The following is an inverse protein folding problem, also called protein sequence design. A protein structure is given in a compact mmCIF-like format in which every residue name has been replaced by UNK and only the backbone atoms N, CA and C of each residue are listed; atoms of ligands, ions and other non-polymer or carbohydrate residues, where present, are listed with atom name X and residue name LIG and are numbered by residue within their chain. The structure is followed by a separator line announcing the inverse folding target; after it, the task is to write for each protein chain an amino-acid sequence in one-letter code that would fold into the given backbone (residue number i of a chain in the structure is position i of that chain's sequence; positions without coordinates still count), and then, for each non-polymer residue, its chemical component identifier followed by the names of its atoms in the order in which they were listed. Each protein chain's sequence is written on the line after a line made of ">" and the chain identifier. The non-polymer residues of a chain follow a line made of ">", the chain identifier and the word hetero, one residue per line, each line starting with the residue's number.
data_IF_818483922558
#
_entry.id   IF_818483922558
#
_cell.length_a   1.000
_cell.length_b   1.000
_cell.length_c   1.000
_cell.angle_alpha   90.00
_cell.angle_beta   90.00
_cell.angle_gamma   90.00
#
_symmetry.space_group_name_H-M   'P 1'
#
loop_
_entity.id
_entity.type
_entity.pdbx_description
1 polymer ?
#
# COMPACT_ATOMS: atom_id res chain seq x y z
N UNK A 1 9.83 -11.13 7.16
CA UNK A 1 9.11 -11.38 6.42
C UNK A 1 10.52 -12.23 5.51
N UNK A 2 10.39 -13.26 4.73
CA UNK A 2 11.14 -13.68 3.80
C UNK A 2 11.31 -13.52 2.75
N UNK A 3 12.30 -12.83 1.91
CA UNK A 3 12.50 -13.46 0.72
C UNK A 3 11.99 -14.35 -0.29
N UNK A 4 11.44 -14.82 0.33
CA UNK A 4 11.24 -16.27 -0.31
C UNK A 4 9.59 -16.41 -1.28
N UNK A 5 10.63 -16.91 -2.81
CA UNK A 5 9.45 -16.60 -4.01
C UNK A 5 8.13 -17.43 -3.44
N UNK A 6 6.81 -17.52 -3.36
CA UNK A 6 5.90 -18.35 -3.38
C UNK A 6 6.10 -19.77 -3.95
N UNK A 7 5.71 -20.78 -4.08
CA UNK A 7 5.79 -22.19 -4.79
C UNK A 7 4.32 -22.47 -5.35
N UNK A 8 4.23 -23.33 -6.39
CA UNK A 8 3.54 -23.69 -7.34
C UNK A 8 2.25 -24.14 -5.67
N UNK A 9 2.67 -25.41 -5.31
CA UNK A 9 1.73 -25.91 -3.99
C UNK A 9 0.71 -24.46 -3.11
N UNK A 10 1.84 -23.27 -3.14
CA UNK A 10 0.92 -22.26 -2.11
C UNK A 10 0.10 -21.73 -3.44
N UNK A 11 0.39 -21.50 -4.29
CA UNK A 11 -0.65 -20.80 -5.29
C UNK A 11 -1.49 -21.65 -6.10
N UNK A 12 -1.71 -23.09 -5.86
CA UNK A 12 -2.40 -23.96 -6.19
C UNK A 12 -3.45 -23.90 -4.60
N UNK A 13 -3.20 -23.89 -3.82
CA UNK A 13 -4.06 -24.16 -2.41
C UNK A 13 -5.01 -22.39 -2.13
N UNK A 14 -3.81 -21.34 -2.58
CA UNK A 14 -5.00 -19.98 -3.06
C UNK A 14 -6.30 -20.20 -3.65
N UNK A 15 -5.35 -21.01 -4.77
CA UNK A 15 -6.68 -21.07 -5.90
C UNK A 15 -8.00 -21.37 -5.76
N UNK A 16 -7.55 -22.93 -4.59
CA UNK A 16 -8.66 -24.11 -3.93
C UNK A 16 -9.38 -22.86 -3.02
N UNK A 17 -8.89 -22.09 -2.20
CA UNK A 17 -9.47 -21.34 -1.49
C UNK A 17 -10.10 -20.13 -1.86
N UNK A 18 -10.15 -19.43 -2.90
CA UNK A 18 -10.25 -18.49 -3.43
C UNK A 18 -11.20 -18.43 -5.00
N UNK A 19 -12.19 -19.32 -4.99
CA UNK A 19 -12.70 -19.65 -6.33
C UNK A 19 -13.60 -18.55 -7.44
N UNK A 20 -13.58 -17.40 -6.31
CA UNK A 20 -14.71 -16.50 -6.82
C UNK A 20 -13.42 -15.57 -7.53
N UNK A 21 -11.96 -15.19 -7.19
CA UNK A 21 -10.93 -14.46 -8.15
C UNK A 21 -10.53 -14.91 -9.16
N UNK A 22 -10.49 -13.71 -10.30
CA UNK A 22 -10.37 -13.81 -11.69
C UNK A 22 -8.97 -13.49 -12.04
N UNK A 23 -8.80 -12.34 -11.32
CA UNK A 23 -7.56 -11.17 -11.13
C UNK A 23 -6.50 -11.55 -10.24
N UNK A 24 -5.72 -11.23 -10.64
CA UNK A 24 -4.26 -11.51 -9.74
C UNK A 24 -3.33 -10.03 -10.35
N UNK A 25 -3.56 -9.12 -9.22
CA UNK A 25 -2.06 -7.89 -9.30
C UNK A 25 -1.10 -8.07 -8.88
N UNK A 26 -0.15 -7.99 -9.41
CA UNK A 26 1.60 -8.65 -9.12
C UNK A 26 1.95 -7.11 -9.36
N UNK A 27 2.62 -6.84 -7.87
CA UNK A 27 2.73 -5.16 -7.99
C UNK A 27 4.59 -5.17 -6.96
N UNK A 28 5.24 -4.83 -7.04
CA UNK A 28 6.41 -4.13 -6.24
C UNK A 28 5.99 -2.77 -6.00
N UNK A 29 7.05 -2.05 -5.29
CA UNK A 29 6.54 -0.38 -4.42
C UNK A 29 7.12 0.57 -5.12
N UNK A 30 7.42 1.54 -5.75
CA UNK A 30 8.28 2.64 -6.42
C UNK A 30 8.84 3.48 -5.09
N UNK A 31 9.59 4.45 -5.28
CA UNK A 31 10.56 4.93 -4.63
C UNK A 31 9.16 6.17 -3.90
N UNK A 32 8.22 6.58 -4.30
CA UNK A 32 7.31 7.13 -4.00
C UNK A 32 6.14 6.40 -3.04
N UNK A 33 6.25 5.08 -3.11
CA UNK A 33 5.53 3.66 -2.23
C UNK A 33 4.01 3.85 -3.29
N UNK A 34 4.16 4.00 -4.52
CA UNK A 34 3.16 3.73 -5.65
C UNK A 34 3.20 2.56 -6.34
N UNK A 35 2.53 1.37 -6.09
CA UNK A 35 2.03 0.51 -6.50
C UNK A 35 2.67 0.12 -8.07
N UNK A 36 3.16 -0.44 -8.67
CA UNK A 36 3.61 -0.57 -9.91
C UNK A 36 3.92 -2.01 -10.60
N UNK A 37 3.16 -2.34 -11.45
CA UNK A 37 2.74 -4.08 -12.04
C UNK A 37 1.66 -4.35 -12.95
N UNK A 38 1.42 -5.22 -12.68
CA UNK A 38 0.69 -5.82 -13.84
C UNK A 38 -0.32 -6.60 -13.39
N UNK A 39 -1.59 -6.48 -13.93
CA UNK A 39 -2.58 -7.26 -13.89
C UNK A 39 -2.58 -8.86 -14.66
N UNK A 40 -3.09 -9.99 -13.66
CA UNK A 40 -2.87 -11.42 -14.86
C UNK A 40 -4.33 -12.23 -14.45
N UNK A 41 -4.41 -13.19 -15.12
CA UNK A 41 -5.52 -13.60 -15.49
C UNK A 41 -5.52 -14.98 -14.19
N UNK A 42 -6.06 -15.13 -13.50
CA UNK A 42 -6.51 -16.81 -12.32
C UNK A 42 -5.28 -17.56 -12.72
N UNK A 43 -5.92 -17.89 -14.05
CA UNK A 43 -4.70 -19.17 -14.49
C UNK A 43 -3.49 -18.98 -14.64
N UNK A 44 -3.05 -17.96 -14.75
CA UNK A 44 -1.68 -17.58 -14.88
C UNK A 44 -0.85 -17.67 -14.06
N UNK A 45 -1.92 -17.55 -12.43
CA UNK A 45 -0.92 -17.87 -11.22
C UNK A 45 0.29 -18.74 -11.24
N UNK A 46 0.01 -20.23 -11.73
CA UNK A 46 0.72 -21.35 -11.17
C UNK A 46 1.55 -21.14 -12.43
N UNK A 47 2.07 -20.58 -13.48
CA UNK A 47 2.97 -20.21 -14.04
C UNK A 47 4.07 -18.72 -13.83
N UNK A 48 3.34 -18.31 -13.24
CA UNK A 48 3.96 -16.81 -12.50
C UNK A 48 4.63 -17.70 -10.95
N UNK A 49 4.34 -18.66 -10.45
CA UNK A 49 4.55 -18.85 -9.34
C UNK A 49 5.92 -19.97 -9.39
N UNK A 50 5.82 -20.29 -10.57
CA UNK A 50 6.67 -21.53 -11.22
C UNK A 50 8.42 -20.61 -11.86
N UNK A 51 7.62 -19.61 -12.88
CA UNK A 51 8.76 -19.02 -14.22
C UNK A 51 9.00 -17.75 -13.43
N UNK A 52 7.69 -16.90 -12.49
CA UNK A 52 8.52 -15.40 -12.11
C UNK A 52 7.48 -14.53 -13.47
N UNK A 53 7.86 -13.48 -13.34
CA UNK A 53 7.41 -12.49 -14.64
C UNK A 53 8.84 -11.95 -14.80
N UNK A 54 8.48 -10.70 -15.86
CA UNK A 54 9.67 -10.11 -16.38
C UNK A 54 9.23 -8.40 -16.06
N UNK A 55 9.67 -7.29 -15.70
CA UNK A 55 9.65 -6.39 -15.12
C UNK A 55 10.80 -5.17 -15.72
N UNK A 56 10.69 -3.98 -16.38
CA UNK A 56 11.59 -2.68 -16.27
C UNK A 56 12.44 -2.60 -14.92
N UNK A 57 13.40 -2.70 -14.65
CA UNK A 57 14.92 -1.95 -13.58
C UNK A 57 13.40 -0.89 -13.38
N UNK A 58 13.35 0.06 -14.42
CA UNK A 58 12.84 1.49 -14.33
C UNK A 58 11.30 1.49 -13.97
N UNK A 59 11.01 0.76 -12.86
CA UNK A 59 9.34 -0.02 -12.53
C UNK A 59 9.94 1.37 -11.18
N UNK A 60 11.08 1.11 -10.26
CA UNK A 60 11.56 1.76 -9.19
C UNK A 60 11.71 3.53 -9.35
N UNK A 61 11.84 4.33 -10.58
CA UNK A 61 12.78 5.15 -10.54
C UNK A 61 11.52 6.36 -11.36
N UNK A 62 10.35 5.60 -11.42
CA UNK A 62 9.01 6.65 -11.72
C UNK A 62 8.35 7.41 -11.01
N UNK A 63 8.44 8.88 -11.35
CA UNK A 63 8.02 10.21 -10.76
C UNK A 63 6.21 9.84 -10.20
N UNK A 64 5.40 10.79 -9.38
CA UNK A 64 4.26 10.26 -9.06
C UNK A 64 3.24 10.48 -10.23
N UNK A 65 3.45 11.02 -11.18
CA UNK A 65 2.67 11.38 -12.79
C UNK A 65 2.89 10.47 -13.73
N UNK A 66 3.56 9.24 -13.43
CA UNK A 66 4.31 8.07 -14.13
C UNK A 66 4.88 8.25 -15.24
N UNK A 67 5.39 9.70 -15.21
CA UNK A 67 7.06 9.81 -15.90
C UNK A 67 8.58 8.88 -15.26
N UNK A 68 9.07 8.74 -15.95
CA UNK A 68 10.42 8.16 -15.97
C UNK A 68 11.31 8.78 -16.10
N UNK A 69 12.49 9.19 -14.65
CA UNK A 69 12.97 10.45 -14.30
C UNK A 69 14.36 9.77 -14.97
N UNK A 70 14.89 10.76 -16.22
CA UNK A 70 15.95 10.18 -17.15
C UNK A 70 17.12 11.10 -16.07
N UNK A 71 17.44 11.69 -15.73
CA UNK A 71 18.40 12.18 -14.88
C UNK A 71 19.01 11.18 -14.06
N UNK A 72 18.49 10.09 -13.63
CA UNK A 72 19.22 9.37 -13.15
C UNK A 72 20.09 8.07 -13.59
N UNK A 73 20.34 8.69 -14.96
CA UNK A 73 20.75 7.59 -16.07
C UNK A 73 20.61 6.07 -16.36
N UNK A 74 19.52 5.91 -16.07
CA UNK A 74 19.08 4.13 -16.15
C UNK A 74 17.94 4.14 -16.74
N UNK A 75 17.92 5.07 -18.45
CA UNK A 75 16.91 4.22 -18.78
C UNK A 75 17.36 4.40 -20.28
N UNK A 76 17.60 5.38 -21.06
CA UNK A 76 18.39 5.37 -22.15
C UNK A 76 19.50 4.89 -22.40
N UNK A 77 20.60 5.40 -21.17
CA UNK A 77 21.83 4.90 -21.11
C UNK A 77 21.96 3.37 -21.05
N UNK A 78 21.13 2.60 -20.50
CA UNK A 78 21.21 1.85 -20.14
C UNK A 78 20.12 0.38 -21.31
N UNK A 79 19.69 1.17 -22.02
CA UNK A 79 18.47 0.45 -22.85
C UNK A 79 16.94 0.07 -21.93
N UNK A 80 16.78 0.52 -20.46
CA UNK A 80 15.66 -0.11 -19.63
C UNK A 80 15.50 -1.43 -19.87
N UNK A 81 16.29 -2.64 -19.36
CA UNK A 81 16.07 -3.69 -19.87
C UNK A 81 15.35 -4.35 -18.71
N UNK A 82 14.44 -5.27 -18.90
CA UNK A 82 13.63 -6.10 -18.39
C UNK A 82 14.55 -7.15 -16.83
N UNK A 83 14.47 -7.09 -15.97
CA UNK A 83 15.00 -7.51 -14.76
C UNK A 83 13.85 -8.72 -14.39
N UNK A 84 14.45 -10.31 -13.84
CA UNK A 84 13.29 -11.19 -13.51
C UNK A 84 12.58 -10.46 -12.02
N UNK A 85 11.45 -10.89 -11.90
CA UNK A 85 10.77 -10.95 -10.40
C UNK A 85 9.95 -11.75 -10.08
N UNK A 86 10.09 -12.17 -9.04
CA UNK A 86 9.01 -13.01 -7.85
C UNK A 86 8.58 -13.19 -7.18
N UNK A 87 6.72 -13.26 -7.40
CA UNK A 87 6.08 -13.68 -6.23
C UNK A 87 6.18 -13.53 -4.94
N UNK A 88 6.79 -12.62 -3.99
CA UNK A 88 6.69 -13.17 -2.32
C UNK A 88 5.74 -14.12 -2.01
N UNK A 89 6.22 -15.07 -1.30
CA UNK A 89 5.18 -16.15 -0.27
C UNK A 89 4.50 -14.78 0.63
N UNK A 90 3.63 -15.73 1.04
CA UNK A 90 2.98 -14.72 2.16
C UNK A 90 2.20 -13.33 2.10
N UNK A 91 2.45 -12.88 0.82
CA UNK A 91 1.60 -11.84 0.09
C UNK A 91 0.70 -11.47 -0.63
N UNK A 92 0.31 -12.90 -1.41
CA UNK A 92 -0.76 -13.00 -2.08
C UNK A 92 -1.98 -13.24 -1.11
N UNK A 93 -2.72 -12.26 -1.34
CA UNK A 93 -4.21 -12.26 -0.49
C UNK A 93 -5.28 -11.90 -1.62
N UNK A 94 -7.00 -11.99 -1.10
CA UNK A 94 -7.77 -11.53 -1.74
C UNK A 94 -8.23 -9.93 -1.71
N UNK A 95 -8.64 -9.68 -2.38
CA UNK A 95 -8.92 -7.65 -2.43
C UNK A 95 -10.39 -7.86 -2.13
N UNK A 96 -10.79 -7.87 -1.48
CA UNK A 96 -12.66 -8.06 -0.70
C UNK A 96 -13.24 -6.88 -1.56
N UNK A 97 -13.30 -6.33 -2.06
CA UNK A 97 -13.81 -5.45 -3.27
C UNK A 97 -14.50 -5.62 -4.26
N UNK A 98 -15.30 -5.33 -4.73
CA UNK A 98 -15.89 -5.54 -6.24
C UNK A 98 -16.52 -7.24 -6.56
N UNK A 99 -17.26 -7.60 -5.12
CA UNK A 99 -17.45 -8.94 -5.36
C UNK A 99 -16.20 -10.23 -5.27
N UNK A 100 -15.09 -9.79 -4.78
CA UNK A 100 -14.43 -10.05 -4.26
C UNK A 100 -13.57 -11.10 -5.35
N UNK A 101 -13.27 -10.39 -6.45
CA UNK A 101 -12.91 -11.05 -8.01
C UNK A 101 -11.36 -10.79 -8.01
N UNK A 102 -10.59 -10.07 -7.43
CA UNK A 102 -9.28 -10.11 -7.33
C UNK A 102 -8.75 -10.39 -5.79
N UNK A 103 -7.19 -10.57 -6.55
CA UNK A 103 -6.24 -10.97 -5.63
C UNK A 103 -4.85 -9.95 -5.68
N UNK A 104 -4.23 -9.79 -4.71
CA UNK A 104 -2.88 -9.07 -4.72
C UNK A 104 -2.05 -10.28 -4.46
N UNK A 105 -0.65 -9.75 -4.82
CA UNK A 105 0.48 -10.28 -3.96
C UNK A 105 1.82 -9.16 -4.68
N UNK A 106 2.38 -9.00 -3.89
CA UNK A 106 3.57 -8.31 -3.88
C UNK A 106 5.24 -9.30 -4.64
N UNK A 107 5.84 -8.63 -5.75
CA UNK A 107 6.60 -8.93 -6.47
C UNK A 107 8.42 -8.01 -5.53
N UNK A 108 9.17 -9.28 -5.95
CA UNK A 108 10.09 -8.48 -5.67
C UNK A 108 11.35 -8.85 -7.13
N UNK A 109 12.37 -7.43 -7.19
CA UNK A 109 12.39 -7.59 -8.52
C UNK A 109 14.66 -7.71 -8.54
N UNK A 110 14.95 -8.60 -9.22
CA UNK A 110 15.88 -8.75 -9.10
C UNK A 110 16.92 -8.23 -9.73
N UNK A 111 17.23 -7.05 -8.90
CA UNK A 111 18.26 -6.08 -9.39
C UNK A 111 19.29 -5.68 -8.14
N UNK A 112 20.49 -4.78 -8.67
CA UNK A 112 21.42 -4.82 -7.83
C UNK A 112 21.29 -3.52 -6.53
N UNK A 113 19.82 -3.59 -6.30
CA UNK A 113 18.96 -3.44 -4.82
C UNK A 113 19.44 -1.65 -4.56
N UNK A 114 19.75 -1.05 -5.40
CA UNK A 114 20.36 0.56 -4.67
C UNK A 114 18.89 1.36 -5.39
N UNK A 115 18.15 1.00 -6.17
CA UNK A 115 16.88 1.70 -6.25
C UNK A 115 15.55 0.73 -5.56
N UNK A 116 15.86 0.07 -4.83
CA UNK A 116 14.58 -0.92 -4.15
C UNK A 116 14.99 -0.39 -2.93
N UNK A 117 13.71 0.13 -2.37
CA UNK A 117 13.32 0.76 -1.27
C UNK A 117 13.18 -0.61 -0.15
N UNK A 118 12.89 -1.58 -0.78
CA UNK A 118 12.93 -2.77 0.29
C UNK A 118 14.19 -3.59 0.63
N UNK A 119 15.18 -3.34 -0.75
CA UNK A 119 16.04 -3.96 -0.35
C UNK A 119 17.44 -3.04 0.42
N UNK A 120 17.40 -1.57 0.55
CA UNK A 120 17.69 -1.10 1.25
C UNK A 120 17.29 -1.62 2.58
N UNK A 121 16.53 -1.15 2.84
CA UNK A 121 15.58 -1.30 4.20
C UNK A 121 16.27 -2.37 4.92
N UNK A 122 16.19 -3.83 4.22
CA UNK A 122 16.80 -4.66 4.59
C UNK A 122 18.64 -5.05 4.09
N UNK A 123 18.54 -4.53 3.99
CA UNK A 123 20.96 -3.99 4.36
C UNK A 123 20.58 -3.17 5.55
N UNK A 124 20.39 -2.15 5.97
CA UNK A 124 19.70 -1.73 7.34
C UNK A 124 19.30 -2.36 8.25
N UNK A 125 18.74 -3.26 8.53
CA UNK A 125 17.94 -4.25 9.65
C UNK A 125 19.10 -5.32 9.58
N UNK A 126 19.88 -5.78 8.64
CA UNK A 126 20.79 -6.48 8.68
C UNK A 126 21.85 -5.89 9.34
N UNK A 127 22.17 -4.69 9.22
CA UNK A 127 23.55 -3.77 10.16
C UNK A 127 23.07 -3.76 11.62
N UNK A 128 21.76 -3.69 11.75
CA UNK A 128 21.09 -3.58 13.28
C UNK A 128 21.22 -4.94 14.12
N UNK A 129 21.06 -6.13 12.99
CA UNK A 129 21.09 -7.36 13.88
C UNK A 129 22.63 -8.11 14.00
N UNK A 130 23.77 -7.28 13.28
CA UNK A 130 25.25 -7.51 13.47
C UNK A 130 25.56 -6.74 14.85
N UNK A 131 24.88 -5.98 15.29
CA UNK A 131 24.74 -5.07 16.72
C UNK A 131 23.91 -5.62 17.97
N UNK A 132 23.30 -6.74 17.54
CA UNK A 132 22.61 -7.26 18.64
C UNK A 132 21.18 -6.37 18.48
N UNK A 133 20.68 -5.81 18.07
CA UNK A 133 19.97 -4.71 18.26
C UNK A 133 18.62 -5.32 16.95
N UNK A 134 17.44 -5.30 17.31
CA UNK A 134 16.51 -5.37 16.56
C UNK A 134 15.14 -4.44 16.58
N UNK A 135 15.17 -4.00 15.37
CA UNK A 135 14.06 -2.83 15.41
C UNK A 135 13.01 -2.82 15.83
N UNK A 136 11.82 -2.31 16.17
CA UNK A 136 10.48 -2.30 16.47
C UNK A 136 9.87 -1.25 16.29
N UNK A 137 8.81 -1.18 15.07
CA UNK A 137 8.36 -0.42 14.28
C UNK A 137 6.94 -0.63 14.29
N UNK A 138 6.48 0.42 13.89
CA UNK A 138 5.03 0.66 13.19
C UNK A 138 4.96 2.30 12.79
N UNK A 139 4.15 2.03 12.20
CA UNK A 139 3.39 3.02 10.46
C UNK A 139 2.59 3.44 10.79
N UNK A 140 2.31 5.09 11.52
CA UNK A 140 0.81 5.69 11.50
C UNK A 140 0.90 6.47 10.30
N UNK A 141 -0.63 6.43 9.55
CA UNK A 141 -0.91 6.88 8.08
C UNK A 141 -1.90 8.10 8.11
N UNK A 142 -2.02 9.31 8.26
CA UNK A 142 -2.59 10.29 7.77
C UNK A 142 -3.54 10.78 6.46
N UNK A 143 -5.16 10.89 6.22
CA UNK A 143 -5.28 11.14 5.13
C UNK A 143 -6.82 11.43 5.10
N UNK A 144 -6.97 11.87 3.79
CA UNK A 144 -8.21 12.83 3.53
C UNK A 144 -8.42 11.93 2.90
N UNK A 145 -10.09 12.16 3.53
CA UNK A 145 -11.15 11.22 2.44
C UNK A 145 -11.66 12.70 1.79
N UNK A 146 -12.00 12.38 0.67
CA UNK A 146 -13.05 13.42 -0.78
C UNK A 146 -14.22 13.02 -1.37
N UNK A 147 -14.99 13.13 -1.76
CA UNK A 147 -15.92 13.05 -2.68
C UNK A 147 -15.33 12.97 -4.25
N UNK A 148 -15.08 11.96 -5.12
CA UNK A 148 -15.51 12.19 -6.69
C UNK A 148 -15.80 13.27 -7.39
N UNK A 149 -14.72 13.86 -7.58
CA UNK A 149 -15.00 15.60 -8.64
C UNK A 149 -16.24 15.00 -9.93
N UNK A 150 -16.57 16.06 -10.42
CA UNK A 150 -17.30 15.80 -11.68
C UNK A 150 -16.56 15.42 -12.44
N UNK A 151 -16.98 14.52 -13.42
CA UNK A 151 -16.01 13.61 -14.69
C UNK A 151 -15.16 13.44 -14.69
N UNK A 152 -15.06 13.24 -13.03
CA UNK A 152 -13.66 12.59 -12.87
C UNK A 152 -12.68 13.39 -12.01
N UNK A 153 -12.54 14.23 -12.52
CA UNK A 153 -11.82 15.56 -11.82
C UNK A 153 -11.29 15.27 -10.15
N UNK A 154 -9.95 15.60 -9.91
CA UNK A 154 -9.53 15.31 -8.72
C UNK A 154 -10.33 16.52 -7.73
N UNK A 155 -11.15 16.83 -6.55
CA UNK A 155 -11.45 17.25 -5.56
C UNK A 155 -11.05 17.33 -4.22
N UNK A 156 -11.04 18.05 -3.47
CA UNK A 156 -10.56 18.14 -1.68
C UNK A 156 -12.20 18.15 -1.31
N UNK A 157 -13.03 18.34 -2.33
CA UNK A 157 -14.36 18.57 -1.07
C UNK A 157 -14.85 17.45 -0.23
N UNK A 158 -14.87 17.45 0.76
CA UNK A 158 -15.32 16.48 2.33
C UNK A 158 -16.78 15.82 2.05
N UNK A 159 -16.31 14.33 1.97
CA UNK A 159 -17.98 13.18 1.99
C UNK A 159 -19.27 14.72 2.61
N UNK A 160 -20.41 14.25 2.10
CA UNK A 160 -21.43 15.08 2.96
C UNK A 160 -21.73 14.37 4.25
N UNK A 161 -22.12 15.20 4.93
CA UNK A 161 -22.50 14.86 6.52
C UNK A 161 -20.99 15.13 7.27
N UNK A 162 -19.64 15.38 6.53
CA UNK A 162 -18.84 15.78 7.45
C UNK A 162 -18.42 16.87 7.89
N UNK A 163 -17.71 17.30 8.96
CA UNK A 163 -17.47 18.72 9.30
C UNK A 163 -16.46 19.45 8.81
N UNK A 164 -16.53 19.92 7.45
CA UNK A 164 -15.43 21.39 6.34
C UNK A 164 -15.38 22.53 7.24
N UNK A 165 -15.89 22.55 8.79
CA UNK A 165 -15.53 23.55 9.41
C UNK A 165 -13.84 23.61 10.19
N UNK A 166 -12.79 24.07 9.56
CA UNK A 166 -11.48 23.44 10.35
C UNK A 166 -11.44 23.51 12.04
N UNK A 167 -12.15 24.93 12.16
CA UNK A 167 -12.47 25.63 13.23
C UNK A 167 -13.38 24.15 14.45
N UNK A 168 -14.23 23.83 13.73
CA UNK A 168 -14.99 23.00 14.47
C UNK A 168 -15.08 21.40 14.43
N UNK A 169 -14.34 21.12 13.47
CA UNK A 169 -13.54 19.68 13.48
C UNK A 169 -12.85 19.61 14.52
N UNK A 170 -13.28 18.75 16.05
CA UNK A 170 -12.48 18.58 17.03
C UNK A 170 -11.63 17.15 16.47
N UNK A 171 -10.02 17.22 16.49
CA UNK A 171 -9.72 16.22 16.63
C UNK A 171 -9.12 15.41 17.61
N UNK A 172 -9.77 14.36 17.19
CA UNK A 172 -10.49 13.31 18.21
C UNK A 172 -11.94 13.02 18.61
N UNK A 173 -12.58 13.55 17.50
CA UNK A 173 -14.15 13.90 17.90
C UNK A 173 -14.64 12.50 17.38
N UNK A 174 -15.93 12.06 17.09
CA UNK A 174 -16.44 10.70 16.79
C UNK A 174 -17.07 11.10 15.42
N UNK A 175 -17.87 12.53 15.25
CA UNK A 175 -19.05 12.82 14.84
C UNK A 175 -18.40 11.90 12.94
N UNK A 176 -17.14 12.12 12.74
CA UNK A 176 -17.07 12.01 11.48
C UNK A 176 -16.37 10.56 11.12
N UNK A 177 -16.13 9.93 12.51
CA UNK A 177 -16.22 8.80 12.06
C UNK A 177 -17.51 7.71 12.48
N UNK A 178 -18.50 8.07 12.82
CA UNK A 178 -19.83 7.53 13.49
C UNK A 178 -20.18 7.90 11.44
N UNK A 179 -20.14 9.18 10.75
CA UNK A 179 -20.85 9.40 9.80
C UNK A 179 -20.22 8.28 8.80
N UNK A 180 -18.45 8.05 8.72
CA UNK A 180 -18.23 7.30 8.00
C UNK A 180 -18.02 5.78 8.36
N UNK A 181 -18.74 5.41 9.25
CA UNK A 181 -18.57 3.86 10.08
C UNK A 181 -18.68 3.02 8.97
N UNK A 182 -19.19 2.53 7.93
CA UNK A 182 -19.38 1.96 7.09
C UNK A 182 -18.31 1.47 6.19
N UNK A 183 -17.72 3.22 5.72
CA UNK A 183 -16.47 2.77 4.86
C UNK A 183 -15.19 2.41 6.01
N UNK A 184 -14.97 2.88 7.12
CA UNK A 184 -14.25 2.40 8.25
C UNK A 184 -14.15 1.17 8.85
N UNK A 185 -15.40 0.56 8.82
CA UNK A 185 -15.81 -1.12 8.86
C UNK A 185 -14.94 -1.88 7.96
N UNK A 186 -14.94 -1.53 6.50
CA UNK A 186 -14.82 -1.86 5.47
C UNK A 186 -12.82 -2.09 5.61
N UNK A 187 -12.54 -0.82 5.63
CA UNK A 187 -11.32 -0.80 6.24
C UNK A 187 -10.39 -1.87 6.92
N UNK A 188 -11.49 -2.02 8.45
CA UNK A 188 -10.87 -3.30 9.13
C UNK A 188 -10.67 -4.39 8.41
N UNK A 189 -12.29 -4.81 7.63
CA UNK A 189 -12.39 -6.39 7.10
C UNK A 189 -11.39 -6.26 6.17
N UNK A 190 -10.74 -5.34 5.11
CA UNK A 190 -9.96 -5.69 4.34
C UNK A 190 -8.75 -5.82 5.32
N UNK A 191 -8.50 -4.81 6.06
CA UNK A 191 -7.15 -5.06 6.85
C UNK A 191 -7.23 -6.81 7.59
N UNK A 192 -7.85 -7.20 7.88
CA UNK A 192 -7.74 -8.26 8.55
C UNK A 192 -8.30 -9.77 7.97
N UNK A 193 -8.68 -9.50 6.53
CA UNK A 193 -8.16 -10.81 5.32
C UNK A 193 -7.16 -10.69 5.08
N UNK A 194 -6.05 -9.40 4.86
CA UNK A 194 -4.97 -9.06 4.52
C UNK A 194 -3.68 -9.17 5.30
N UNK A 195 -4.12 -9.41 6.75
CA UNK A 195 -3.37 -9.97 7.95
C UNK A 195 -2.66 -8.55 8.07
N UNK A 196 -2.93 -6.80 8.32
CA UNK A 196 -2.52 -5.61 8.26
C UNK A 196 -3.19 -5.48 9.73
N UNK A 197 -2.34 -5.21 10.67
CA UNK A 197 -2.10 -5.06 12.09
C UNK A 197 -2.75 -3.84 12.59
N UNK A 198 -3.80 -3.41 12.07
CA UNK A 198 -4.63 -1.97 12.17
C UNK A 198 -4.70 -2.19 13.87
N UNK A 199 -4.46 -0.95 14.55
CA UNK A 199 -4.91 -1.16 15.83
C UNK A 199 -6.29 0.16 16.25
N UNK A 200 -6.12 1.15 15.52
CA UNK A 200 -6.90 2.21 15.88
C UNK A 200 -6.91 3.78 14.53
N UNK A 201 -8.25 4.04 14.52
CA UNK A 201 -8.51 4.77 13.26
C UNK A 201 -8.80 6.05 14.52
N UNK A 202 -8.52 6.84 14.19
CA UNK A 202 -9.15 8.48 14.90
C UNK A 202 -9.58 9.58 13.70
N UNK A 203 -10.08 10.61 14.01
CA UNK A 203 -10.58 11.87 13.12
C UNK A 203 -9.41 12.91 13.68
N UNK A 204 -9.09 13.19 12.62
CA UNK A 204 -7.53 14.32 12.78
C UNK A 204 -8.06 15.85 12.52
N UNK A 205 -7.29 16.75 12.61
CA UNK A 205 -7.57 18.10 12.75
C UNK A 205 -8.04 18.90 11.45
N UNK A 206 -8.22 18.38 10.08
CA UNK A 206 -8.43 19.01 9.17
C UNK A 206 -10.03 18.00 8.41
N UNK A 207 -10.30 18.98 7.85
CA UNK A 207 -11.48 18.48 7.24
C UNK A 207 -11.85 17.14 6.56
N UNK A 208 -12.53 15.92 7.20
CA UNK A 208 -12.37 14.70 6.79
C UNK A 208 -11.31 14.31 6.62
N UNK A 209 -10.26 14.53 7.84
CA UNK A 209 -8.90 14.13 7.81
C UNK A 209 -9.24 12.72 8.91
N UNK A 210 -8.12 11.74 8.49
CA UNK A 210 -8.23 10.66 9.12
C UNK A 210 -7.18 9.98 9.90
N UNK A 211 -6.39 9.40 10.67
CA UNK A 211 -5.25 8.72 11.30
C UNK A 211 -5.39 7.11 11.24
N UNK A 212 -4.97 6.55 11.29
CA UNK A 212 -5.09 5.03 11.18
C UNK A 212 -3.51 4.53 11.29
N UNK A 213 -3.62 3.63 12.53
CA UNK A 213 -2.33 3.28 13.53
C UNK A 213 -1.78 1.88 13.27
N UNK A 214 -1.05 1.26 12.88
CA UNK A 214 -0.79 -0.25 12.88
C UNK A 214 0.10 -0.63 14.09
N UNK A 215 -0.07 -1.91 14.43
CA UNK A 215 0.73 -2.18 15.63
C UNK A 215 2.07 -2.47 15.40
N UNK A 216 3.02 -2.49 16.52
CA UNK A 216 4.30 -2.21 16.10
C UNK A 216 4.73 -4.34 16.29
N UNK A 217 5.79 -3.87 15.37
CA UNK A 217 6.28 -5.40 14.67
C UNK A 217 7.87 -5.91 14.80
N UNK A 218 8.38 -6.28 15.24
CA UNK A 218 9.93 -6.74 15.14
C UNK A 218 10.60 -6.63 13.91
N UNK A 219 10.18 -6.49 13.64
CA UNK A 219 10.09 -6.97 11.64
C UNK A 219 10.29 -5.40 11.30
N UNK A 220 11.20 -4.50 10.38
CA UNK A 220 10.67 -3.78 10.18
C UNK A 220 10.20 -3.48 8.72
N UNK A 221 10.62 -4.72 8.10
CA UNK A 221 10.72 -4.80 6.53
C UNK A 221 9.09 -4.81 6.41
N UNK A 222 8.47 -5.84 6.99
CA UNK A 222 7.11 -6.25 7.20
C UNK A 222 6.09 -5.08 8.27
N UNK A 223 6.81 -4.07 8.37
CA UNK A 223 6.02 -3.10 9.49
C UNK A 223 5.69 -2.09 8.22
N UNK A 224 7.07 -1.96 7.29
CA UNK A 224 7.12 -0.90 6.15
C UNK A 224 5.95 -1.31 5.18
N UNK A 225 6.29 -3.02 4.86
CA UNK A 225 5.20 -3.40 4.18
C UNK A 225 3.64 -3.39 3.93
N UNK A 226 3.34 -3.44 5.81
CA UNK A 226 1.94 -3.48 6.49
C UNK A 226 1.29 -1.76 5.86
N UNK A 227 2.43 -0.71 6.19
CA UNK A 227 1.64 0.86 5.95
C UNK A 227 2.15 1.42 4.65
N UNK A 228 2.59 0.59 3.44
CA UNK A 228 2.10 0.74 1.90
C UNK A 228 0.97 -0.24 1.85
N UNK A 229 0.56 -1.69 2.02
CA UNK A 229 -1.03 -2.33 1.79
C UNK A 229 -1.93 -1.63 2.47
N UNK A 230 -1.97 -1.00 3.33
CA UNK A 230 -2.83 0.11 4.10
C UNK A 230 -3.32 1.10 3.38
N UNK A 231 -2.35 1.61 3.13
CA UNK A 231 -2.40 2.64 1.56
C UNK A 231 -3.52 2.12 0.66
N UNK A 232 -3.16 0.84 0.41
CA UNK A 232 -4.01 0.30 -0.95
C UNK A 232 -5.47 0.04 -0.13
N UNK A 233 -4.79 -0.57 0.90
CA UNK A 233 -6.67 -0.81 1.57
C UNK A 233 -7.70 -0.07 1.79
N UNK A 234 -7.05 1.16 2.42
CA UNK A 234 -7.82 2.74 2.55
C UNK A 234 -8.60 2.83 1.22
N UNK A 235 -7.71 3.22 0.45
CA UNK A 235 -7.87 3.69 -1.16
C UNK A 235 -9.54 2.32 -1.94
N UNK A 236 -9.07 1.50 -1.92
CA UNK A 236 -10.33 0.25 -2.24
C UNK A 236 -11.07 0.29 -1.32
N UNK A 237 -11.55 0.42 -0.17
CA UNK A 237 -12.74 0.48 1.10
C UNK A 237 -13.18 2.30 0.40
N UNK A 238 -12.47 2.86 -0.09
CA UNK A 238 -12.97 4.54 -0.04
C UNK A 238 -13.94 3.99 -1.71
N UNK A 239 -13.57 3.53 -2.19
CA UNK A 239 -13.80 3.17 -3.94
C UNK A 239 -15.39 2.55 -3.52
N UNK A 240 -15.61 1.44 -2.93
CA UNK A 240 -16.87 0.71 -2.70
C UNK A 240 -17.92 1.64 -2.22
N UNK A 241 -17.56 2.94 -1.14
CA UNK A 241 -18.38 4.07 -0.64
C UNK A 241 -18.34 4.97 -1.88
N UNK A 242 -18.21 5.05 -3.05
CA UNK A 242 -17.90 6.16 -3.85
C UNK A 242 -17.23 6.97 -3.58
N UNK A 243 -16.13 7.08 -2.52
CA UNK A 243 -15.08 7.95 -2.08
C UNK A 243 -14.12 7.96 -2.73
N UNK A 244 -13.09 9.04 -2.35
CA UNK A 244 -11.48 8.88 -2.96
C UNK A 244 -11.00 8.97 -0.89
N UNK A 245 -9.96 8.25 -0.91
CA UNK A 245 -8.55 8.77 0.16
C UNK A 245 -7.44 9.04 -0.77
N UNK A 246 -6.69 10.68 -0.05
CA UNK A 246 -5.45 10.80 -0.55
C UNK A 246 -4.93 11.09 0.42
N UNK A 247 -3.55 10.26 0.49
CA UNK A 247 -2.48 10.51 1.26
C UNK A 247 -1.08 11.64 1.09
N UNK A 248 -1.90 12.44 -0.01
CA UNK A 248 -0.83 13.28 -0.22
C UNK A 248 -0.33 14.41 1.37
N UNK A 249 0.76 15.20 1.08
CA UNK A 249 1.67 15.11 2.23
C UNK A 249 1.00 16.39 2.68
N UNK A 250 0.19 17.48 1.83
CA UNK A 250 -0.40 18.70 1.78
C UNK A 250 -1.44 19.07 0.44
N UNK A 251 -2.70 18.10 0.93
CA UNK A 251 -3.70 17.79 -0.17
C UNK A 251 -4.17 19.65 -0.13
N UNK A 252 -4.01 20.52 0.48
CA UNK A 252 -4.87 21.67 0.80
C UNK A 252 -3.82 22.68 1.36
N UNK A 253 -4.07 24.20 0.54
CA UNK A 253 -2.68 24.75 1.37
C UNK A 253 -3.29 25.54 2.98
N UNK A 254 -4.07 25.88 2.91
CA UNK A 254 -5.11 25.97 4.37
C UNK A 254 -5.26 24.85 5.08
N UNK A 255 -5.13 23.74 4.98
CA UNK A 255 -5.88 22.14 5.72
C UNK A 255 -4.48 21.91 6.25
N UNK A 256 -4.55 20.96 7.40
CA UNK A 256 -3.59 20.21 7.80
C UNK A 256 -2.99 19.78 7.12
N UNK A 257 -1.43 19.40 6.91
CA UNK A 257 -0.70 18.19 6.29
C UNK A 257 -1.18 16.74 6.52
N UNK A 258 -1.01 15.75 5.87
CA UNK A 258 -0.95 14.52 6.21
C UNK A 258 0.16 14.19 6.88
N UNK A 259 0.51 13.32 8.19
CA UNK A 259 1.56 12.79 8.33
C UNK A 259 1.62 11.37 7.90
N UNK A 260 3.11 11.07 8.15
CA UNK A 260 3.29 9.54 8.13
C UNK A 260 4.56 9.54 9.37
N UNK A 261 3.86 9.09 10.46
CA UNK A 261 4.95 8.67 11.46
C UNK A 261 5.71 7.46 11.62
N UNK A 262 6.47 7.43 12.06
CA UNK A 262 7.39 6.07 12.12
C UNK A 262 7.70 6.07 13.57
N UNK A 263 7.21 4.96 14.50
CA UNK A 263 7.77 4.65 15.76
C UNK A 263 8.90 3.58 15.54
N UNK A 264 10.05 3.89 16.48
CA UNK A 264 11.03 2.92 16.25
C UNK A 264 11.65 2.29 17.88
N UNK A 265 11.73 1.38 18.19
CA UNK A 265 12.56 1.26 19.43
C UNK A 265 13.70 -0.07 19.04
N UNK A 266 14.56 -0.12 19.98
CA UNK A 266 15.76 -0.83 19.50
C UNK A 266 15.76 -2.20 21.00
#
# INVERSE_FOLDING_TARGET
>A
MTNTPITVDEAKDFLAQNPTVKWIDVFTFDLNGIARGKRYRRDDLLSLARNGLMMPASAFIIDPRGNSIGETGRLWETGDPDVPARILSDTLTPVPVNGATHAQAVMNLETDGDMDGRAILEAQVARMKKRGLTPVTAVELEFYVTRPGKEGAFTLEAPHGLTIDPEAAGIYGYADLDTLAPFIDDIYRIAEIQGLPVDAIIQESGPAQFEINLKHRDDAVQAALDGLLLKRAVKAAAREHKLNATFMAKPHHDWCGSGMHIHLSL
#
